data_IF_125115970661
#
_entry.id   IF_125115970661
#
_cell.length_a   1.000
_cell.length_b   1.000
_cell.length_c   1.000
_cell.angle_alpha   90.00
_cell.angle_beta   90.00
_cell.angle_gamma   90.00
#
_symmetry.space_group_name_H-M   'P 1'
#
loop_
_entity.id
_entity.type
_entity.pdbx_description
1 polymer ?
#
# COMPACT_ATOMS: atom_id res chain seq x y z
N UNK A 1 -88.24 3.39 -9.39
CA UNK A 1 -87.51 2.14 -9.07
C UNK A 1 -85.96 1.98 -9.52
N UNK A 2 -84.89 1.95 -8.93
CA UNK A 2 -84.27 1.21 -9.04
C UNK A 2 -82.61 2.11 -9.05
N UNK A 3 -81.83 2.65 -8.44
CA UNK A 3 -80.40 3.11 -8.25
C UNK A 3 -79.96 2.32 -9.32
N UNK A 4 -78.58 2.95 -9.93
CA UNK A 4 -77.76 2.84 -10.77
C UNK A 4 -76.03 3.60 -9.91
N UNK A 5 -75.88 3.62 -8.81
CA UNK A 5 -74.69 4.13 -7.93
C UNK A 5 -73.35 2.72 -8.50
N UNK A 6 -72.88 3.24 -10.12
CA UNK A 6 -71.61 2.91 -9.84
C UNK A 6 -70.82 3.61 -10.98
N UNK A 7 -70.12 4.46 -10.72
CA UNK A 7 -69.13 5.30 -11.58
C UNK A 7 -68.06 5.99 -10.89
N UNK A 8 -67.95 5.70 -9.41
CA UNK A 8 -66.77 6.78 -9.04
C UNK A 8 -65.69 5.56 -7.90
N UNK A 9 -65.01 4.19 -8.67
CA UNK A 9 -64.15 3.57 -7.63
C UNK A 9 -62.68 3.45 -8.71
N UNK A 10 -62.36 3.74 -9.83
CA UNK A 10 -61.53 3.27 -10.41
C UNK A 10 -60.85 4.20 -11.00
N UNK A 11 -60.23 5.38 -10.44
CA UNK A 11 -59.69 6.16 -10.87
C UNK A 11 -58.12 6.26 -9.84
N UNK A 12 -58.60 5.75 -8.31
CA UNK A 12 -57.98 6.11 -7.30
C UNK A 12 -56.75 4.73 -7.20
N UNK A 13 -57.36 3.61 -7.88
CA UNK A 13 -55.99 2.37 -8.10
C UNK A 13 -55.15 2.83 -9.35
N UNK A 14 -55.21 3.36 -10.22
CA UNK A 14 -54.36 4.05 -11.51
C UNK A 14 -53.30 5.28 -11.10
N UNK A 15 -53.52 5.66 -10.15
CA UNK A 15 -52.53 6.61 -9.53
C UNK A 15 -51.56 6.50 -8.12
N UNK A 16 -51.86 5.49 -7.46
CA UNK A 16 -51.24 4.95 -6.87
C UNK A 16 -50.12 3.38 -7.13
N UNK A 17 -50.05 3.01 -8.69
CA UNK A 17 -49.59 2.22 -9.24
C UNK A 17 -47.96 2.75 -9.78
N UNK A 18 -48.10 3.87 -10.18
CA UNK A 18 -47.40 4.59 -10.40
C UNK A 18 -46.73 5.44 -9.59
N UNK A 19 -46.71 5.90 -8.55
CA UNK A 19 -46.00 6.42 -7.80
C UNK A 19 -45.25 5.15 -6.92
N UNK A 20 -45.65 4.24 -6.79
CA UNK A 20 -44.89 2.81 -6.50
C UNK A 20 -43.81 2.49 -7.05
N UNK A 21 -44.28 2.14 -8.03
CA UNK A 21 -43.20 1.98 -9.21
C UNK A 21 -42.28 3.07 -9.98
N UNK A 22 -42.70 4.14 -9.77
CA UNK A 22 -41.59 5.26 -9.90
C UNK A 22 -40.58 5.25 -8.47
N UNK A 23 -41.11 5.16 -7.54
CA UNK A 23 -40.44 4.79 -5.77
C UNK A 23 -39.69 3.76 -6.10
N UNK A 24 -39.75 2.40 -6.15
CA UNK A 24 -39.40 1.19 -7.22
C UNK A 24 -37.98 1.54 -7.77
N UNK A 25 -38.29 2.60 -9.01
CA UNK A 25 -37.33 2.75 -9.74
C UNK A 25 -36.22 3.70 -9.54
N UNK A 26 -36.55 4.46 -8.29
CA UNK A 26 -35.73 5.42 -8.17
C UNK A 26 -34.84 4.38 -6.56
N UNK A 27 -35.43 3.90 -6.03
CA UNK A 27 -34.45 3.09 -4.82
C UNK A 27 -33.77 1.84 -6.21
N UNK A 28 -33.77 1.45 -7.27
CA UNK A 28 -33.16 0.44 -8.05
C UNK A 28 -31.74 1.41 -8.18
N UNK A 29 -32.38 2.75 -8.76
CA UNK A 29 -31.01 3.40 -9.43
C UNK A 29 -30.35 4.07 -8.72
N UNK A 30 -30.96 4.23 -7.40
CA UNK A 30 -29.89 4.48 -6.46
C UNK A 30 -28.61 3.35 -5.95
N UNK A 31 -29.43 2.00 -5.71
CA UNK A 31 -28.57 0.71 -5.73
C UNK A 31 -27.86 0.47 -6.84
N UNK A 32 -28.06 0.66 -8.19
CA UNK A 32 -27.39 0.73 -9.03
C UNK A 32 -25.77 1.97 -8.79
N UNK A 33 -26.57 2.99 -8.65
CA UNK A 33 -25.12 3.97 -8.38
C UNK A 33 -23.98 3.57 -7.34
N UNK A 34 -24.75 3.13 -5.96
CA UNK A 34 -23.78 2.37 -4.69
C UNK A 34 -23.47 1.40 -5.38
N UNK A 35 -23.91 0.79 -6.35
CA UNK A 35 -23.09 -0.56 -6.51
C UNK A 35 -21.74 -0.48 -7.63
N UNK A 36 -21.72 0.69 -8.68
CA UNK A 36 -20.99 1.55 -9.61
C UNK A 36 -19.94 2.29 -8.77
N UNK A 37 -20.57 3.10 -7.55
CA UNK A 37 -18.69 3.89 -6.71
C UNK A 37 -18.49 2.55 -6.17
N UNK A 38 -19.18 1.43 -5.34
CA UNK A 38 -17.88 0.03 -4.99
C UNK A 38 -17.61 -0.26 -5.87
N UNK A 39 -17.91 -0.58 -7.17
CA UNK A 39 -16.96 -1.31 -7.92
C UNK A 39 -15.87 -0.21 -8.42
N UNK A 40 -15.94 0.93 -8.26
CA UNK A 40 -15.42 1.96 -9.02
C UNK A 40 -13.67 1.64 -7.89
N UNK A 41 -14.59 1.86 -6.50
CA UNK A 41 -13.56 2.14 -5.10
C UNK A 41 -12.53 0.69 -5.05
N UNK A 42 -13.41 -0.61 -5.38
CA UNK A 42 -12.93 -1.66 -5.30
C UNK A 42 -11.80 -1.77 -6.35
N UNK A 43 -11.73 -1.32 -7.70
CA UNK A 43 -11.02 -1.26 -8.92
C UNK A 43 -9.58 -0.20 -8.46
N UNK A 44 -9.72 0.70 -7.52
CA UNK A 44 -8.94 1.77 -7.10
C UNK A 44 -7.67 1.03 -6.24
N UNK A 45 -9.02 0.47 -4.87
CA UNK A 45 -7.82 -0.65 -3.95
C UNK A 45 -7.03 -1.79 -4.95
N UNK A 46 -7.92 -2.38 -5.25
CA UNK A 46 -7.43 -3.40 -6.39
C UNK A 46 -6.16 -3.13 -7.07
N UNK A 47 -5.54 -1.96 -7.83
CA UNK A 47 -4.87 -0.88 -9.00
C UNK A 47 -3.56 -0.68 -7.71
N UNK A 48 -4.11 -0.34 -6.36
CA UNK A 48 -3.11 0.25 -4.94
C UNK A 48 -2.80 -1.36 -4.69
N UNK A 49 -3.14 -1.92 -4.19
CA UNK A 49 -2.90 -3.15 -3.77
C UNK A 49 -1.98 -4.02 -4.61
N UNK A 50 -1.13 -5.14 -3.68
CA UNK A 50 -0.16 -5.89 -3.76
C UNK A 50 -0.84 -6.96 -5.20
N UNK A 51 -2.12 -7.07 -5.23
CA UNK A 51 -2.47 -8.72 -5.83
C UNK A 51 -2.59 -8.42 -7.35
N UNK A 52 -2.61 -6.95 -7.42
CA UNK A 52 -2.33 -6.28 -9.26
C UNK A 52 -1.38 -6.78 -9.91
N UNK A 53 -0.06 -6.47 -9.08
CA UNK A 53 1.16 -7.42 -8.96
C UNK A 53 1.59 -8.38 -8.65
N UNK A 54 0.59 -9.57 -8.21
CA UNK A 54 1.41 -10.85 -8.19
C UNK A 54 1.30 -11.56 -9.41
N UNK A 55 2.88 -12.24 -9.27
CA UNK A 55 3.47 -12.74 -10.42
C UNK A 55 2.38 -13.55 -11.27
N UNK A 56 2.03 -13.45 -12.81
CA UNK A 56 1.25 -14.32 -13.26
C UNK A 56 2.46 -15.24 -14.34
N UNK A 57 2.38 -15.88 -14.84
CA UNK A 57 3.49 -16.88 -15.52
C UNK A 57 3.86 -15.92 -17.16
N UNK A 58 5.31 -16.12 -16.38
CA UNK A 58 6.16 -14.92 -17.30
C UNK A 58 7.08 -15.97 -18.59
N UNK A 59 6.27 -15.59 -20.21
CA UNK A 59 6.80 -16.07 -21.17
C UNK A 59 8.55 -15.62 -21.29
N UNK A 60 9.28 -16.48 -21.58
CA UNK A 60 10.75 -16.18 -21.75
C UNK A 60 11.33 -14.73 -22.53
N UNK A 61 9.86 -14.68 -23.47
CA UNK A 61 10.35 -13.55 -24.23
C UNK A 61 8.90 -12.36 -23.97
N UNK A 62 8.75 -12.38 -23.02
CA UNK A 62 7.78 -11.41 -22.37
C UNK A 62 8.52 -10.42 -21.67
N UNK A 63 7.73 -8.75 -22.28
CA UNK A 63 8.16 -7.87 -22.09
C UNK A 63 8.38 -7.27 -20.49
N UNK A 64 8.94 -7.61 -19.46
CA UNK A 64 8.76 -7.22 -18.19
C UNK A 64 9.98 -6.73 -17.82
N UNK A 65 9.83 -5.94 -16.07
CA UNK A 65 10.81 -5.21 -15.52
C UNK A 65 11.30 -6.94 -14.53
N UNK A 66 12.46 -6.46 -14.30
CA UNK A 66 13.21 -7.69 -13.14
C UNK A 66 12.57 -7.53 -11.62
N UNK A 67 11.83 -6.18 -11.61
CA UNK A 67 10.37 -6.31 -10.50
C UNK A 67 9.32 -5.81 -10.31
N UNK A 68 8.37 -5.93 -10.12
CA UNK A 68 7.22 -5.20 -10.19
C UNK A 68 6.89 -4.51 -8.51
N UNK A 69 7.76 -5.39 -7.96
CA UNK A 69 7.35 -4.54 -6.38
C UNK A 69 8.79 -4.57 -5.42
N UNK A 70 8.83 -3.54 -5.15
CA UNK A 70 10.14 -3.56 -4.44
C UNK A 70 10.34 -2.86 -2.92
N UNK A 71 11.04 -3.01 -1.86
CA UNK A 71 10.88 -2.61 -0.77
C UNK A 71 12.38 -2.10 -0.73
N UNK A 72 12.45 -0.56 0.14
CA UNK A 72 13.79 -0.34 -0.08
C UNK A 72 13.90 0.04 1.31
N UNK A 73 14.93 0.18 2.24
CA UNK A 73 15.24 1.05 3.30
C UNK A 73 15.66 2.22 2.91
N UNK A 74 15.71 3.65 3.66
CA UNK A 74 15.93 4.95 3.07
C UNK A 74 17.51 4.88 2.99
N UNK A 75 17.80 5.20 2.08
CA UNK A 75 19.28 5.17 1.69
C UNK A 75 19.52 4.17 0.56
N UNK A 76 19.18 3.31 0.73
CA UNK A 76 19.15 1.96 -0.10
C UNK A 76 19.10 2.28 -2.20
N UNK A 77 19.73 1.47 -2.27
CA UNK A 77 19.50 1.90 -4.43
C UNK A 77 18.88 0.30 -4.45
N UNK A 78 18.59 0.65 -5.38
CA UNK A 78 17.87 -0.45 -6.54
C UNK A 78 17.44 -0.59 -8.08
N UNK A 79 18.05 -1.29 -9.12
CA UNK A 79 18.47 -1.50 -9.88
C UNK A 79 17.23 -1.95 -10.82
N UNK A 80 16.57 -1.42 -11.57
CA UNK A 80 15.16 -1.75 -12.47
C UNK A 80 16.26 -1.62 -13.67
N UNK A 81 15.31 -3.04 -14.86
CA UNK A 81 15.75 -3.12 -15.72
C UNK A 81 14.90 -3.93 -16.07
N UNK A 82 14.89 -3.88 -17.99
CA UNK A 82 13.76 -4.63 -18.89
C UNK A 82 14.34 -5.35 -19.32
N UNK A 83 13.63 -6.70 -19.44
CA UNK A 83 13.80 -7.87 -19.85
C UNK A 83 13.18 -7.83 -21.28
N UNK A 84 14.43 -8.54 -22.16
CA UNK A 84 13.67 -8.76 -23.89
C UNK A 84 14.00 -7.94 -24.96
N UNK A 85 14.82 -6.83 -24.61
CA UNK A 85 15.06 -6.06 -25.45
C UNK A 85 16.56 -5.33 -26.01
N UNK A 86 16.67 -5.16 -27.25
CA UNK A 86 18.08 -4.14 -27.33
C UNK A 86 17.73 -2.84 -27.25
N UNK A 87 17.06 -2.30 -26.96
CA UNK A 87 15.93 -1.05 -27.36
C UNK A 87 16.46 -0.28 -26.26
N UNK A 88 16.56 1.43 -26.89
CA UNK A 88 16.89 2.12 -25.54
C UNK A 88 15.15 2.55 -24.38
N UNK A 89 15.34 2.48 -23.32
CA UNK A 89 14.21 2.62 -21.88
C UNK A 89 14.97 4.19 -21.56
N UNK A 90 13.81 4.51 -21.05
CA UNK A 90 13.37 5.64 -20.79
C UNK A 90 13.27 5.65 -19.25
N UNK A 91 13.21 6.02 -18.19
CA UNK A 91 12.54 5.99 -16.78
C UNK A 91 12.55 7.54 -16.32
N UNK A 92 10.97 7.42 -15.38
CA UNK A 92 11.22 8.83 -14.62
C UNK A 92 10.23 8.05 -13.38
N UNK A 93 9.86 8.76 -12.35
CA UNK A 93 9.67 8.75 -10.79
C UNK A 93 8.39 9.49 -10.59
N UNK A 94 7.51 8.28 -10.30
CA UNK A 94 6.19 9.27 -9.86
C UNK A 94 6.07 9.86 -8.83
N UNK A 95 6.81 9.90 -8.16
CA UNK A 95 6.90 10.84 -6.98
C UNK A 95 9.14 10.48 -6.76
N UNK A 96 9.66 12.17 -6.85
CA UNK A 96 10.99 11.95 -6.96
C UNK A 96 11.73 12.19 -5.51
N UNK A 97 10.71 12.26 -4.58
CA UNK A 97 11.15 12.73 -3.02
C UNK A 97 10.92 11.35 -2.81
N UNK A 98 10.08 10.52 -2.79
CA UNK A 98 10.61 9.25 -2.39
C UNK A 98 11.52 8.05 -3.14
N UNK A 99 11.53 8.14 -4.18
CA UNK A 99 12.58 7.65 -4.91
C UNK A 99 12.72 8.24 -6.20
N UNK A 100 14.02 8.24 -6.58
CA UNK A 100 14.51 8.87 -7.87
C UNK A 100 15.12 7.87 -8.87
N UNK A 101 15.29 8.22 -9.84
CA UNK A 101 15.88 7.15 -10.75
C UNK A 101 16.72 7.72 -11.89
N UNK A 102 17.67 7.04 -12.30
CA UNK A 102 18.56 7.81 -13.30
C UNK A 102 18.59 7.01 -14.86
N UNK A 103 18.93 7.72 -15.50
CA UNK A 103 18.82 7.16 -17.28
C UNK A 103 19.36 5.93 -17.19
N UNK A 104 20.31 5.24 -16.15
CA UNK A 104 20.41 4.18 -16.26
C UNK A 104 19.22 2.73 -15.63
N UNK A 105 19.11 3.53 -14.81
CA UNK A 105 17.69 2.76 -13.66
C UNK A 105 18.22 2.59 -12.65
N UNK A 106 18.82 2.79 -12.12
CA UNK A 106 19.44 3.25 -10.75
C UNK A 106 18.62 4.11 -9.88
N UNK A 107 17.28 2.82 -9.12
CA UNK A 107 16.47 3.75 -8.19
C UNK A 107 17.54 4.32 -6.68
N UNK A 108 16.92 5.45 -6.44
CA UNK A 108 17.86 5.75 -5.06
C UNK A 108 16.12 6.08 -4.46
N UNK A 109 16.60 5.60 -2.98
CA UNK A 109 15.23 6.02 -2.04
C UNK A 109 15.79 7.57 -1.07
N UNK A 110 14.57 7.71 -1.26
CA UNK A 110 15.13 9.29 -0.32
C UNK A 110 14.25 9.55 0.94
N UNK A 111 13.21 8.97 0.69
CA UNK A 111 12.07 9.44 1.80
C UNK A 111 11.04 8.56 1.72
N UNK A 112 10.41 8.15 2.94
CA UNK A 112 9.69 7.27 3.44
C UNK A 112 7.77 7.14 2.45
N UNK A 113 7.35 6.42 2.15
CA UNK A 113 6.38 6.63 1.22
C UNK A 113 6.31 5.02 -0.10
N UNK A 114 5.58 5.40 -0.49
CA UNK A 114 5.15 4.62 -2.09
C UNK A 114 5.76 5.86 -3.01
N UNK A 115 6.27 5.26 -4.32
CA UNK A 115 6.46 5.94 -5.76
C UNK A 115 6.12 4.53 -6.28
N UNK A 116 6.22 5.14 -8.07
CA UNK A 116 6.24 4.28 -9.23
C UNK A 116 7.27 4.55 -9.89
N UNK A 117 7.89 3.77 -10.65
CA UNK A 117 9.37 3.86 -11.68
C UNK A 117 8.49 3.27 -12.45
N UNK A 118 8.45 4.25 -13.58
CA UNK A 118 8.02 3.66 -14.92
C UNK A 118 9.36 3.83 -15.82
N UNK A 119 8.86 2.57 -16.48
CA UNK A 119 9.83 2.27 -18.02
C UNK A 119 9.22 2.50 -18.94
N UNK A 120 9.16 3.39 -20.17
CA UNK A 120 8.67 3.86 -21.09
C UNK A 120 9.85 3.15 -22.18
N UNK A 121 9.23 2.12 -23.13
CA UNK A 121 9.67 1.34 -24.23
C UNK A 121 8.82 0.90 -25.09
N UNK A 122 9.03 0.88 -26.37
CA UNK A 122 8.07 0.93 -27.63
C UNK A 122 6.83 1.57 -27.09
N UNK A 123 6.57 2.21 -26.49
CA UNK A 123 4.76 3.33 -26.66
C UNK A 123 4.56 2.56 -25.52
N UNK A 124 5.23 1.73 -24.41
CA UNK A 124 4.78 0.72 -23.45
C UNK A 124 4.75 1.59 -22.07
N UNK A 125 4.15 1.52 -21.44
CA UNK A 125 4.55 1.68 -19.74
C UNK A 125 4.69 0.36 -19.26
N UNK A 126 5.95 0.29 -18.19
CA UNK A 126 5.78 -0.96 -17.46
C UNK A 126 5.99 -0.07 -16.24
N UNK A 127 5.42 -0.61 -14.89
CA UNK A 127 5.48 0.20 -13.73
C UNK A 127 6.24 -0.87 -12.45
N UNK A 128 7.09 -0.34 -11.86
CA UNK A 128 7.53 -0.64 -10.86
C UNK A 128 7.29 -0.23 -9.79
N UNK A 129 6.34 -1.07 -8.51
CA UNK A 129 6.59 -0.22 -7.32
C UNK A 129 7.33 0.37 -6.48
N UNK A 130 7.83 1.14 -5.75
CA UNK A 130 9.04 1.13 -4.90
C UNK A 130 8.28 1.84 -3.32
N UNK A 131 8.51 0.84 -2.49
CA UNK A 131 8.11 1.42 -0.96
C UNK A 131 9.36 1.59 -0.10
N UNK A 132 9.17 2.91 0.41
CA UNK A 132 10.43 3.04 1.05
C UNK A 132 10.08 2.97 2.78
N UNK A 133 10.68 2.58 3.34
CA UNK A 133 10.28 2.21 4.97
C UNK A 133 12.00 2.57 5.92
N UNK A 134 11.83 2.80 6.51
CA UNK A 134 12.80 3.54 7.68
C UNK A 134 11.99 3.25 9.02
N UNK A 135 13.24 3.16 10.14
CA UNK A 135 12.45 3.72 11.70
C UNK A 135 12.49 4.44 12.15
N UNK A 136 11.62 5.21 12.82
CA UNK A 136 11.81 6.24 13.39
C UNK A 136 12.91 6.58 14.17
N UNK A 137 14.26 6.25 14.91
CA UNK A 137 15.46 6.63 15.24
C UNK A 137 15.98 4.83 14.99
N UNK A 138 17.22 5.11 14.93
CA UNK A 138 18.92 4.49 14.91
C UNK A 138 19.54 4.09 15.82
N UNK A 139 19.41 5.43 17.55
CA UNK A 139 19.73 5.37 18.23
C UNK A 139 18.91 5.58 19.35
N UNK A 140 18.93 5.17 20.60
CA UNK A 140 18.18 5.57 21.81
C UNK A 140 19.53 5.58 23.02
N UNK A 141 19.29 6.33 23.74
CA UNK A 141 19.41 6.11 25.14
C UNK A 141 18.85 6.51 26.05
N UNK A 142 18.70 5.07 27.02
CA UNK A 142 17.15 5.22 27.50
C UNK A 142 18.12 4.95 29.22
N UNK A 143 17.38 4.85 30.71
CA UNK A 143 17.95 4.84 31.36
C UNK A 143 16.99 3.65 31.68
N UNK A 144 17.67 2.66 33.20
CA UNK A 144 17.08 1.14 33.44
C UNK A 144 15.17 1.84 33.72
N UNK A 145 14.97 1.00 32.99
CA UNK A 145 13.58 1.23 33.38
C UNK A 145 12.40 1.74 32.31
N UNK A 146 13.05 2.73 31.81
CA UNK A 146 12.30 3.36 31.00
C UNK A 146 12.43 2.36 29.31
N UNK A 147 11.15 2.63 28.70
CA UNK A 147 10.47 2.34 27.88
C UNK A 147 10.28 3.37 26.45
N UNK A 148 10.42 2.57 25.43
CA UNK A 148 10.55 3.93 23.99
C UNK A 148 9.75 2.31 22.86
N UNK A 149 8.99 3.26 22.15
CA UNK A 149 8.71 2.56 21.12
C UNK A 149 9.07 2.98 19.82
N UNK A 150 9.84 1.94 19.36
CA UNK A 150 10.27 1.87 18.25
C UNK A 150 9.24 1.59 17.29
N UNK A 151 9.14 2.60 16.62
CA UNK A 151 8.40 2.49 14.94
C UNK A 151 8.91 2.52 13.73
N UNK A 152 7.92 2.01 12.80
CA UNK A 152 8.51 1.87 11.40
C UNK A 152 7.54 3.31 10.81
N UNK A 153 8.40 3.54 9.86
CA UNK A 153 8.36 4.65 9.05
C UNK A 153 7.76 4.30 7.88
N UNK A 154 6.74 4.67 7.09
CA UNK A 154 6.56 4.26 5.44
C UNK A 154 5.35 3.24 5.75
N UNK A 155 5.10 2.61 4.07
CA UNK A 155 4.19 1.87 3.95
C UNK A 155 4.65 0.56 4.08
N UNK A 156 4.16 -0.08 5.31
CA UNK A 156 4.42 -1.30 5.77
C UNK A 156 3.66 -1.35 6.95
N UNK A 157 3.20 -2.73 6.95
CA UNK A 157 2.37 -3.06 7.94
C UNK A 157 2.55 -4.28 9.27
N UNK A 158 3.70 -5.46 8.52
CA UNK A 158 4.52 -6.00 9.38
C UNK A 158 5.62 -6.08 9.64
N UNK A 159 5.77 -6.31 10.90
CA UNK A 159 8.03 -6.51 10.87
C UNK A 159 7.72 -7.22 12.54
N UNK A 160 8.93 -8.07 12.37
CA UNK A 160 9.37 -9.07 13.39
C UNK A 160 10.51 -8.02 13.94
N UNK A 161 10.50 -8.30 15.74
CA UNK A 161 11.48 -7.52 16.38
C UNK A 161 12.49 -8.36 16.96
N UNK A 162 13.82 -8.10 17.23
CA UNK A 162 14.41 -9.14 18.14
C UNK A 162 15.94 -8.45 18.32
N UNK A 163 15.82 -8.49 19.92
CA UNK A 163 17.32 -7.84 20.18
C UNK A 163 18.08 -8.84 20.47
N UNK A 164 19.53 -8.12 20.23
CA UNK A 164 20.49 -8.83 19.41
C UNK A 164 20.82 -9.94 21.46
N UNK A 165 20.80 -8.83 22.67
CA UNK A 165 20.97 -9.12 24.07
C UNK A 165 19.70 -9.11 24.80
N UNK A 166 18.91 -9.53 24.94
CA UNK A 166 17.54 -9.30 25.91
C UNK A 166 17.68 -9.01 27.50
N UNK A 167 19.12 -9.19 28.05
CA UNK A 167 19.43 -8.80 29.20
C UNK A 167 19.47 -7.65 29.30
N UNK A 168 19.99 -6.65 28.40
CA UNK A 168 20.20 -5.29 28.36
C UNK A 168 18.96 -4.52 28.04
N UNK A 169 17.90 -5.10 26.87
CA UNK A 169 17.28 -4.20 26.49
C UNK A 169 16.26 -5.26 25.67
N UNK A 170 15.00 -5.07 26.03
CA UNK A 170 13.82 -6.59 25.72
C UNK A 170 12.96 -5.55 24.49
N UNK A 171 12.58 -5.83 23.42
CA UNK A 171 11.48 -5.94 22.78
C UNK A 171 10.32 -6.83 22.19
N UNK A 172 9.26 -6.23 22.40
CA UNK A 172 8.03 -6.88 21.95
C UNK A 172 7.42 -7.09 20.41
N UNK A 173 6.25 -7.47 20.11
CA UNK A 173 5.71 -7.45 19.22
C UNK A 173 5.60 -6.38 18.45
N UNK A 174 5.00 -5.35 18.77
CA UNK A 174 4.50 -3.99 18.86
C UNK A 174 5.87 -2.87 18.78
N UNK A 175 6.98 -3.45 18.89
CA UNK A 175 8.59 -2.21 18.74
C UNK A 175 8.37 -1.94 20.34
N UNK A 176 7.56 -2.03 21.19
CA UNK A 176 7.72 -1.80 22.59
C UNK A 176 9.09 -1.65 23.05
N UNK A 177 10.19 -0.81 23.07
CA UNK A 177 11.82 -1.46 23.75
C UNK A 177 11.64 -1.04 25.41
N UNK A 178 12.11 -2.22 26.04
CA UNK A 178 12.19 -1.80 27.61
C UNK A 178 13.64 -2.19 27.93
N UNK A 179 14.11 -0.91 28.59
CA UNK A 179 15.59 -1.07 29.23
C UNK A 179 15.70 -1.64 30.73
N UNK A 180 16.89 -2.90 30.74
CA UNK A 180 16.81 -3.69 31.87
C UNK A 180 18.13 -3.57 32.48
N UNK A 181 19.36 -3.46 31.66
CA UNK A 181 20.46 -3.16 32.17
C UNK A 181 21.64 -2.34 31.93
N UNK A 182 22.42 -1.65 32.22
CA UNK A 182 22.99 -0.89 32.24
C UNK A 182 23.94 -1.73 30.94
N UNK A 183 24.26 -1.31 29.54
CA UNK A 183 25.23 -2.00 28.60
C UNK A 183 24.67 -1.40 26.77
N UNK A 184 25.54 -1.82 25.92
CA UNK A 184 24.87 -1.52 24.84
C UNK A 184 24.37 -2.95 23.66
N UNK A 185 23.52 -2.63 23.20
CA UNK A 185 22.60 -3.46 22.45
C UNK A 185 22.16 -3.49 21.42
N UNK A 186 21.49 -3.90 20.75
CA UNK A 186 21.06 -3.48 19.10
C UNK A 186 19.89 -4.25 19.10
N UNK A 187 18.66 -3.45 18.63
CA UNK A 187 17.14 -4.06 18.28
C UNK A 187 16.87 -4.14 16.95
N UNK A 188 17.09 -5.36 16.12
CA UNK A 188 17.05 -5.94 14.84
C UNK A 188 15.48 -5.31 14.10
N UNK A 189 15.16 -4.90 13.43
CA UNK A 189 13.75 -4.79 12.99
C UNK A 189 13.97 -5.25 11.52
N UNK A 190 12.81 -6.37 10.88
CA UNK A 190 12.38 -7.40 9.56
C UNK A 190 11.47 -7.16 9.13
N UNK A 191 11.35 -6.23 7.86
CA UNK A 191 10.42 -6.07 6.82
C UNK A 191 10.34 -6.27 6.21
N UNK A 192 9.42 -7.48 5.26
CA UNK A 192 9.58 -8.05 4.30
C UNK A 192 10.94 -8.48 3.84
N UNK A 193 11.83 -8.91 4.51
CA UNK A 193 12.83 -9.23 4.48
C UNK A 193 14.22 -8.49 4.20
N UNK A 194 13.57 -6.87 4.59
CA UNK A 194 14.59 -5.87 4.80
C UNK A 194 15.24 -5.46 6.61
N UNK A 195 16.19 -5.29 6.82
CA UNK A 195 16.90 -5.42 7.96
C UNK A 195 17.08 -3.55 8.28
N UNK A 196 16.45 -3.47 9.65
CA UNK A 196 16.82 -2.34 10.23
C UNK A 196 17.32 -2.31 11.61
N UNK A 197 18.55 -1.53 11.80
CA UNK A 197 18.84 -1.87 13.20
C UNK A 197 18.69 -0.55 14.22
N UNK A 198 18.52 -0.40 15.03
CA UNK A 198 18.52 0.58 16.12
C UNK A 198 19.25 0.36 17.13
N UNK A 199 20.88 1.26 17.76
CA UNK A 199 21.27 0.62 18.73
C UNK A 199 21.13 1.71 19.87
N UNK A 200 21.05 0.48 20.87
CA UNK A 200 20.71 1.13 22.17
C UNK A 200 21.37 0.93 23.12
N UNK A 201 22.08 2.41 23.94
CA UNK A 201 22.64 2.10 24.72
C UNK A 201 21.50 2.50 26.49
N UNK A 202 22.05 1.63 27.22
CA UNK A 202 21.37 1.95 28.64
C UNK A 202 22.62 2.13 29.46
N UNK A 203 22.16 3.23 30.61
CA UNK A 203 22.44 3.78 31.54
C UNK A 203 21.95 3.74 32.67
#
# INVERSE_FOLDING_TARGET
MRNLFYAVRDTDAMFGSNNKSKSLSNNLYKGIIILIILLVVIFSLYRNSGLFYRKGIILPFSLNLNRQEVYLVKGEEFRVFVYGINKRVSFHSTNFRVAGVNFNGRVFAYQTGKAFIIAKVDGRELKCRVKVIDINKERLNLNVGDTYRLGIKGPAFIAKYKSSNSRIATVNIFGKVKAKKPGKTTITVIVKGKLLKCAVTVR
#
